data_IF_291435334566
#
_entry.id   IF_291435334566
#
_cell.length_a   1.000
_cell.length_b   1.000
_cell.length_c   1.000
_cell.angle_alpha   90.00
_cell.angle_beta   90.00
_cell.angle_gamma   90.00
#
_symmetry.space_group_name_H-M   'P 1'
#
loop_
_entity.id
_entity.type
_entity.pdbx_description
1 polymer ?
#
# COMPACT_ATOMS: atom_id res chain seq x y z
N UNK A 1 -48.27 14.31 -41.26
CA UNK A 1 -46.67 14.43 -41.31
C UNK A 1 -46.04 15.39 -41.72
N UNK A 2 -46.49 16.85 -41.44
CA UNK A 2 -46.13 17.70 -42.27
C UNK A 2 -45.63 19.56 -41.24
N UNK A 3 -46.47 18.92 -40.33
CA UNK A 3 -46.35 20.10 -39.45
C UNK A 3 -45.39 19.73 -37.78
N UNK A 4 -44.79 18.45 -38.04
CA UNK A 4 -43.69 18.12 -37.66
C UNK A 4 -42.62 18.68 -37.57
N UNK A 5 -41.99 18.73 -39.08
CA UNK A 5 -40.72 18.87 -39.72
C UNK A 5 -40.26 20.69 -39.16
N UNK A 6 -41.35 21.74 -38.86
CA UNK A 6 -41.12 23.27 -38.43
C UNK A 6 -40.75 23.17 -36.98
N UNK A 7 -41.00 21.85 -36.15
CA UNK A 7 -40.43 22.01 -34.72
C UNK A 7 -39.17 21.44 -34.46
N UNK A 8 -38.45 20.49 -35.38
CA UNK A 8 -37.10 20.19 -35.11
C UNK A 8 -36.29 21.19 -35.72
N UNK A 9 -36.58 22.12 -36.15
CA UNK A 9 -35.66 22.94 -37.04
C UNK A 9 -35.15 23.96 -35.79
N UNK A 10 -36.22 24.07 -34.81
CA UNK A 10 -36.47 25.32 -33.48
C UNK A 10 -35.30 25.22 -32.56
N UNK A 11 -35.17 23.44 -32.20
CA UNK A 11 -34.40 22.72 -31.22
C UNK A 11 -32.79 22.92 -31.20
N UNK A 12 -32.88 22.99 -32.95
CA UNK A 12 -30.85 22.94 -33.33
C UNK A 12 -30.31 24.29 -33.07
N UNK A 13 -30.63 25.37 -32.07
CA UNK A 13 -29.53 26.69 -32.26
C UNK A 13 -29.35 26.86 -30.74
N UNK A 14 -29.33 26.45 -29.75
CA UNK A 14 -28.76 26.51 -28.59
C UNK A 14 -27.89 25.42 -28.23
N UNK A 15 -26.32 25.65 -28.81
CA UNK A 15 -25.25 25.24 -28.97
C UNK A 15 -24.66 26.66 -27.87
N UNK A 16 -24.50 27.22 -27.10
CA UNK A 16 -23.47 27.97 -26.93
C UNK A 16 -22.02 27.20 -26.25
N UNK A 17 -21.13 27.32 -26.37
CA UNK A 17 -20.27 26.95 -26.01
C UNK A 17 -19.47 27.98 -24.99
N UNK A 18 -19.82 27.86 -23.36
CA UNK A 18 -19.64 28.49 -22.13
C UNK A 18 -18.45 27.77 -21.69
N UNK A 19 -17.20 27.78 -22.35
CA UNK A 19 -15.87 27.66 -22.15
C UNK A 19 -14.98 29.41 -21.89
N UNK A 20 -15.16 29.98 -20.96
CA UNK A 20 -14.80 30.97 -20.40
C UNK A 20 -14.32 31.05 -19.33
N UNK A 21 -13.09 31.02 -18.90
CA UNK A 21 -11.91 31.17 -17.77
C UNK A 21 -12.94 31.22 -16.12
N UNK A 22 -12.79 30.37 -15.28
CA UNK A 22 -12.42 30.85 -14.25
C UNK A 22 -10.59 30.43 -13.79
N UNK A 23 -9.62 30.64 -14.36
CA UNK A 23 -7.88 30.52 -13.91
C UNK A 23 -8.27 30.69 -12.47
N UNK A 24 -7.36 30.58 -11.86
CA UNK A 24 -6.83 31.07 -10.06
C UNK A 24 -7.79 30.53 -9.08
N UNK A 25 -7.30 29.53 -8.61
CA UNK A 25 -7.68 29.28 -7.14
C UNK A 25 -6.74 27.91 -7.02
N UNK A 26 -5.67 28.23 -7.19
CA UNK A 26 -4.24 27.28 -6.83
C UNK A 26 -2.95 28.46 -5.68
N UNK A 27 -4.02 28.38 -4.15
CA UNK A 27 -3.08 29.66 -3.45
C UNK A 27 -2.99 28.92 -1.88
N UNK A 28 -2.23 28.36 -1.89
CA UNK A 28 -1.90 27.76 -0.17
C UNK A 28 -1.67 26.38 0.04
N UNK A 29 -0.47 25.82 -0.45
CA UNK A 29 -0.02 24.69 -0.03
C UNK A 29 1.52 25.70 0.25
N UNK A 30 1.47 26.02 1.32
CA UNK A 30 3.05 26.53 1.97
C UNK A 30 3.67 25.74 2.06
N UNK A 31 4.58 25.77 0.87
CA UNK A 31 6.04 24.99 1.52
C UNK A 31 6.87 25.16 2.56
N UNK A 32 6.79 24.43 3.38
CA UNK A 32 8.53 24.67 4.65
C UNK A 32 9.25 24.03 3.54
N UNK A 33 9.93 24.98 3.86
CA UNK A 33 11.39 24.85 3.27
C UNK A 33 11.91 24.58 4.54
N UNK A 34 12.23 23.43 5.01
CA UNK A 34 13.67 22.77 6.14
C UNK A 34 14.81 22.67 5.55
N UNK A 35 15.66 23.67 5.28
CA UNK A 35 17.01 23.29 5.34
C UNK A 35 17.60 22.57 7.05
N UNK A 36 18.46 21.50 6.10
CA UNK A 36 19.14 21.55 7.29
C UNK A 36 19.18 20.14 8.03
N UNK A 37 19.95 19.03 6.73
CA UNK A 37 21.11 18.39 7.69
C UNK A 37 21.60 16.44 6.90
N UNK A 38 22.39 16.40 7.09
CA UNK A 38 23.26 15.91 5.62
C UNK A 38 22.57 14.91 5.23
N UNK A 39 22.47 14.52 3.81
CA UNK A 39 22.28 13.38 3.12
C UNK A 39 23.35 12.84 3.38
N UNK A 40 23.55 11.56 4.00
CA UNK A 40 24.55 10.80 3.86
C UNK A 40 23.99 9.41 2.55
N UNK A 41 24.24 10.01 1.12
CA UNK A 41 23.63 9.49 0.15
C UNK A 41 24.47 7.76 -0.23
N UNK A 42 23.83 6.58 0.87
CA UNK A 42 24.20 5.60 0.88
C UNK A 42 23.37 4.99 -0.12
N UNK A 43 23.62 4.18 -1.46
CA UNK A 43 22.55 3.89 -2.75
C UNK A 43 21.98 2.71 -2.20
N UNK A 44 21.07 3.08 -0.56
CA UNK A 44 20.21 2.19 -0.67
C UNK A 44 18.92 1.66 -1.65
N UNK A 45 19.00 0.73 -2.67
CA UNK A 45 18.01 0.48 -3.72
C UNK A 45 16.70 0.99 -2.91
N UNK A 46 15.96 1.29 -3.41
CA UNK A 46 14.61 1.90 -2.83
C UNK A 46 13.35 0.27 -2.61
N UNK A 47 13.89 -0.30 -1.67
CA UNK A 47 13.37 -1.51 -1.36
C UNK A 47 12.22 -0.66 -0.21
N UNK A 48 10.94 -0.42 -0.74
CA UNK A 48 10.01 -0.54 0.38
C UNK A 48 9.41 -1.16 1.15
N UNK A 49 9.82 -0.29 2.41
CA UNK A 49 9.80 -0.97 3.75
C UNK A 49 8.33 -1.25 4.09
N UNK A 50 7.11 -1.80 3.35
CA UNK A 50 5.82 -1.98 3.56
C UNK A 50 6.08 -3.20 4.44
N UNK A 51 7.11 -4.15 4.32
CA UNK A 51 6.83 -5.37 4.99
C UNK A 51 7.97 -6.23 6.15
N UNK A 52 7.80 -4.64 6.75
CA UNK A 52 7.98 -4.76 8.51
C UNK A 52 9.51 -4.81 9.22
N UNK A 53 10.91 -5.07 8.00
CA UNK A 53 12.35 -4.81 8.64
C UNK A 53 12.39 -3.10 8.09
N UNK A 54 12.99 -2.52 8.92
CA UNK A 54 13.64 -1.02 9.04
C UNK A 54 14.81 -1.44 8.49
N UNK A 55 14.69 -1.36 7.26
CA UNK A 55 15.96 -1.32 7.07
C UNK A 55 17.21 0.21 6.91
N UNK A 56 16.63 1.11 7.44
CA UNK A 56 16.60 2.15 7.87
C UNK A 56 17.70 2.13 9.32
N UNK A 57 18.00 0.81 9.83
CA UNK A 57 18.46 -0.15 11.14
C UNK A 57 19.81 -0.29 10.76
N UNK A 58 19.56 -0.66 9.02
CA UNK A 58 20.70 -1.74 8.60
C UNK A 58 22.08 -0.86 8.59
N UNK A 59 22.56 0.17 8.70
CA UNK A 59 23.79 0.60 8.64
C UNK A 59 23.85 0.70 10.57
N UNK A 60 23.06 0.97 11.53
CA UNK A 60 23.13 0.94 12.69
C UNK A 60 23.40 -0.48 13.28
N UNK A 61 22.48 -1.57 12.90
CA UNK A 61 22.83 -3.10 12.71
C UNK A 61 24.18 -3.29 12.15
N UNK A 62 25.22 -2.86 11.59
CA UNK A 62 26.19 -2.98 10.90
C UNK A 62 26.34 -4.63 10.28
N UNK A 63 25.09 -4.53 9.45
CA UNK A 63 24.53 -5.96 8.30
C UNK A 63 25.92 -5.68 7.76
N UNK A 64 26.05 -7.31 7.24
CA UNK A 64 27.09 -7.07 5.99
C UNK A 64 26.15 -7.36 4.81
N UNK A 65 27.04 -7.37 3.77
CA UNK A 65 26.20 -7.39 2.29
C UNK A 65 25.48 -8.84 2.24
N UNK A 66 25.82 -9.82 3.20
CA UNK A 66 25.63 -11.35 2.79
C UNK A 66 24.14 -11.08 3.76
N UNK A 67 23.97 -10.61 4.63
CA UNK A 67 22.42 -10.42 5.24
C UNK A 67 21.98 -9.26 4.74
N UNK A 68 22.37 -8.70 4.01
CA UNK A 68 21.05 -7.62 3.65
C UNK A 68 20.97 -8.56 2.32
N UNK A 69 21.50 -8.69 1.57
CA UNK A 69 20.89 -9.97 0.20
C UNK A 69 20.40 -10.74 0.69
N UNK A 70 20.53 -11.62 1.78
CA UNK A 70 19.40 -12.47 2.21
C UNK A 70 18.58 -12.16 2.81
N UNK A 71 18.12 -11.26 3.42
CA UNK A 71 16.80 -10.48 4.17
C UNK A 71 16.04 -9.98 2.69
N UNK A 72 16.82 -8.96 2.03
CA UNK A 72 16.50 -8.70 0.45
C UNK A 72 16.03 -9.47 -0.55
N UNK A 73 16.40 -10.66 -0.75
CA UNK A 73 15.24 -11.98 -1.48
C UNK A 73 14.64 -12.55 -0.70
N UNK A 74 14.43 -12.70 0.27
CA UNK A 74 13.91 -13.54 1.36
C UNK A 74 12.13 -12.37 1.44
N UNK A 75 12.59 -10.91 1.57
CA UNK A 75 11.27 -9.87 1.53
C UNK A 75 10.43 -9.79 0.22
N UNK A 76 11.57 -9.91 -0.86
CA UNK A 76 11.12 -10.18 -2.22
C UNK A 76 10.01 -11.38 -2.94
N UNK A 77 10.25 -12.31 -2.16
CA UNK A 77 9.52 -14.04 -2.36
C UNK A 77 8.35 -13.13 -1.33
N UNK A 78 8.16 -13.26 0.13
CA UNK A 78 7.52 -13.08 0.98
C UNK A 78 6.22 -11.64 -0.14
N UNK A 79 7.23 -10.82 -0.27
CA UNK A 79 5.88 -9.60 -1.02
C UNK A 79 5.50 -10.62 -2.59
N UNK A 80 5.56 -11.03 -3.42
CA UNK A 80 5.24 -11.71 -4.20
C UNK A 80 4.00 -12.72 -3.52
N UNK A 81 4.45 -13.65 -2.55
CA UNK A 81 2.88 -14.22 -1.83
C UNK A 81 2.08 -13.19 -1.36
N UNK A 82 2.22 -12.14 -0.57
CA UNK A 82 1.41 -11.96 -0.45
C UNK A 82 0.37 -10.53 -1.21
N UNK A 83 1.08 -10.10 -2.51
CA UNK A 83 0.35 -10.04 -4.04
C UNK A 83 -0.54 -10.73 -4.10
N UNK A 84 -0.32 -12.18 -4.48
CA UNK A 84 -1.15 -13.52 -4.86
C UNK A 84 -1.82 -13.34 -3.98
N UNK A 85 -2.06 -13.65 -2.33
CA UNK A 85 -3.00 -13.42 -1.22
C UNK A 85 -4.00 -12.77 -1.48
N UNK A 86 -3.47 -11.27 -1.81
CA UNK A 86 -4.72 -10.15 -2.06
C UNK A 86 -5.27 -10.45 -3.21
N UNK A 87 -4.82 -10.88 -4.29
CA UNK A 87 -5.50 -10.74 -5.49
C UNK A 87 -6.80 -12.51 -5.65
N UNK A 88 -6.35 -12.94 -4.61
CA UNK A 88 -6.98 -14.42 -4.14
C UNK A 88 -8.08 -13.21 -3.39
N UNK A 89 -8.09 -12.74 -2.46
CA UNK A 89 -9.09 -12.02 -1.69
C UNK A 89 -9.94 -11.22 -2.40
N UNK A 90 -9.31 -10.48 -3.33
CA UNK A 90 -9.62 -9.57 -4.41
C UNK A 90 -11.11 -10.52 -5.27
N UNK A 91 -10.57 -11.68 -6.05
CA UNK A 91 -11.23 -12.55 -6.53
C UNK A 91 -12.88 -13.10 -5.46
N UNK A 92 -12.20 -13.43 -4.53
CA UNK A 92 -13.08 -13.70 -3.48
C UNK A 92 -14.37 -12.91 -3.02
N UNK A 93 -13.90 -11.67 -3.05
CA UNK A 93 -15.11 -10.35 -2.45
C UNK A 93 -15.79 -10.00 -3.63
N UNK A 94 -15.16 -10.27 -5.20
CA UNK A 94 -16.18 -10.04 -6.43
C UNK A 94 -17.23 -11.39 -6.01
N UNK A 95 -17.08 -12.68 -5.74
CA UNK A 95 -17.51 -13.97 -5.72
C UNK A 95 -18.99 -13.46 -5.20
N UNK A 96 -18.34 -13.23 -3.60
CA UNK A 96 -19.45 -12.58 -2.33
C UNK A 96 -20.50 -11.67 -2.65
N UNK A 97 -19.90 -10.78 -3.42
CA UNK A 97 -20.99 -9.59 -3.62
C UNK A 97 -21.80 -10.36 -4.79
N UNK A 98 -21.34 -11.31 -5.30
CA UNK A 98 -22.12 -11.71 -6.39
C UNK A 98 -23.56 -12.96 -6.06
N UNK A 99 -22.72 -13.48 -5.08
CA UNK A 99 -23.86 -14.24 -3.89
C UNK A 99 -24.49 -13.65 -3.35
N UNK A 100 -24.27 -12.67 -2.78
CA UNK A 100 -25.20 -11.46 -1.95
C UNK A 100 -26.27 -11.03 -3.20
N UNK A 101 -25.78 -10.51 -4.29
CA UNK A 101 -26.98 -10.46 -5.51
C UNK A 101 -27.84 -11.35 -5.51
N UNK A 102 -27.31 -12.25 -5.86
CA UNK A 102 -27.83 -13.36 -6.09
C UNK A 102 -29.10 -14.15 -4.99
N UNK A 103 -28.93 -13.26 -3.65
CA UNK A 103 -29.42 -13.85 -2.32
C UNK A 103 -28.56 -15.33 -1.80
N UNK A 104 -27.86 -15.79 -2.32
CA UNK A 104 -27.67 -16.46 -2.18
C UNK A 104 -26.66 -16.86 -0.35
N UNK A 105 -26.91 -16.46 0.53
CA UNK A 105 -26.24 -16.23 1.81
C UNK A 105 -25.24 -16.97 2.39
N UNK A 106 -25.61 -18.34 1.95
CA UNK A 106 -25.01 -19.52 2.72
C UNK A 106 -23.63 -19.52 1.45
N UNK A 107 -23.57 -19.08 0.53
CA UNK A 107 -22.72 -19.40 -0.35
C UNK A 107 -21.55 -18.10 0.09
N UNK A 108 -22.01 -16.75 0.35
CA UNK A 108 -21.71 -15.72 1.18
C UNK A 108 -20.74 -16.08 2.15
N UNK A 109 -21.71 -16.53 3.24
CA UNK A 109 -21.37 -17.00 4.03
C UNK A 109 -19.63 -17.89 4.17
N UNK A 110 -19.58 -18.86 3.23
CA UNK A 110 -18.48 -19.93 2.98
C UNK A 110 -17.37 -19.18 2.49
N UNK A 111 -17.43 -18.12 1.12
CA UNK A 111 -16.79 -16.95 0.85
C UNK A 111 -16.32 -15.79 1.83
N UNK A 112 -16.91 -15.34 3.04
CA UNK A 112 -16.19 -14.63 4.08
C UNK A 112 -15.20 -15.71 4.70
N UNK A 113 -15.34 -16.82 4.90
CA UNK A 113 -14.42 -17.41 5.70
C UNK A 113 -13.18 -17.78 4.71
N UNK A 114 -13.60 -18.03 3.68
CA UNK A 114 -12.52 -18.37 2.78
C UNK A 114 -11.33 -17.29 2.65
N UNK A 115 -12.17 -15.53 2.76
CA UNK A 115 -11.30 -14.28 2.18
C UNK A 115 -10.59 -14.25 4.08
N UNK A 116 -11.41 -14.22 5.45
CA UNK A 116 -10.48 -14.48 6.22
C UNK A 116 -9.35 -15.56 6.56
N UNK A 117 -9.53 -16.64 5.87
CA UNK A 117 -8.20 -17.53 5.90
C UNK A 117 -7.12 -17.27 5.05
N UNK A 118 -7.58 -16.41 4.10
CA UNK A 118 -6.67 -15.55 3.01
C UNK A 118 -5.84 -14.41 4.19
N UNK A 119 -6.61 -13.45 4.60
CA UNK A 119 -6.15 -12.57 5.34
C UNK A 119 -5.66 -12.65 6.54
N UNK A 120 -5.54 -14.24 7.22
CA UNK A 120 -4.91 -14.84 8.14
C UNK A 120 -3.29 -15.50 7.55
N UNK A 121 -3.18 -16.05 6.45
CA UNK A 121 -2.00 -16.05 5.77
C UNK A 121 -1.45 -15.30 5.17
N UNK A 122 -1.66 -13.59 5.01
CA UNK A 122 -1.21 -12.66 5.39
C UNK A 122 -0.16 -12.31 6.47
N UNK A 123 -1.12 -12.30 7.57
CA UNK A 123 -0.63 -12.01 8.89
C UNK A 123 0.26 -13.22 9.35
N UNK A 124 0.07 -14.25 9.38
CA UNK A 124 1.28 -15.66 9.30
C UNK A 124 2.40 -14.96 8.40
N UNK A 125 2.26 -14.21 7.06
CA UNK A 125 3.35 -14.27 5.88
C UNK A 125 4.05 -13.07 7.20
N UNK A 126 3.34 -11.79 7.87
CA UNK A 126 4.01 -11.11 8.41
C UNK A 126 5.24 -11.42 9.49
N UNK A 127 4.40 -12.59 9.98
CA UNK A 127 5.28 -13.04 11.34
C UNK A 127 6.26 -13.70 10.71
N UNK A 128 6.45 -14.48 9.72
CA UNK A 128 7.51 -15.54 9.20
C UNK A 128 8.55 -14.37 8.59
N UNK A 129 7.97 -13.37 8.07
CA UNK A 129 9.54 -12.11 8.07
C UNK A 129 10.03 -11.79 9.00
N UNK A 130 9.45 -11.75 9.80
CA UNK A 130 10.06 -11.25 11.12
C UNK A 130 10.79 -11.76 12.15
N UNK A 131 10.69 -13.55 12.09
CA UNK A 131 10.73 -14.61 12.14
C UNK A 131 11.97 -14.39 11.49
N UNK A 132 12.26 -15.11 9.96
CA UNK A 132 13.39 -14.94 9.38
C UNK A 132 14.68 -13.60 9.38
N UNK A 133 14.40 -12.51 9.34
CA UNK A 133 14.57 -11.68 9.64
C UNK A 133 15.93 -11.99 10.81
N UNK A 134 15.22 -12.22 11.85
CA UNK A 134 15.62 -12.39 13.02
C UNK A 134 16.83 -13.60 13.21
N UNK A 135 16.43 -14.52 12.57
CA UNK A 135 16.56 -15.48 12.06
C UNK A 135 18.68 -15.38 11.04
N UNK A 136 18.68 -14.40 10.70
CA UNK A 136 19.41 -14.05 9.69
C UNK A 136 20.63 -13.33 10.54
N UNK A 137 19.86 -12.36 11.67
CA UNK A 137 21.09 -11.85 12.30
C UNK A 137 21.57 -12.17 13.60
N UNK A 138 22.91 -11.50 14.08
CA UNK A 138 23.71 -12.06 15.00
C UNK A 138 23.21 -11.42 17.07
N UNK A 139 23.34 -12.46 17.39
CA UNK A 139 22.78 -12.19 19.12
C UNK A 139 22.97 -10.55 19.19
N UNK A 140 24.08 -10.15 19.10
CA UNK A 140 24.42 -8.82 19.39
C UNK A 140 23.71 -7.97 18.59
N UNK A 141 23.58 -7.80 17.47
CA UNK A 141 22.62 -7.54 16.38
C UNK A 141 21.08 -7.22 17.05
N UNK A 142 20.61 -8.77 17.34
CA UNK A 142 19.40 -9.02 17.72
C UNK A 142 19.39 -7.94 19.34
N UNK A 143 20.43 -8.04 20.00
CA UNK A 143 20.43 -7.01 21.24
C UNK A 143 20.19 -5.06 20.56
N UNK A 144 21.17 -5.01 20.26
CA UNK A 144 21.12 -3.42 19.31
C UNK A 144 19.57 -3.42 18.84
N UNK A 145 19.28 -4.14 18.26
CA UNK A 145 18.13 -3.82 17.46
C UNK A 145 17.27 -3.49 18.54
N UNK A 146 16.97 -4.52 19.65
CA UNK A 146 15.63 -4.28 20.60
C UNK A 146 15.83 -2.37 21.10
N UNK A 147 17.54 -2.32 21.38
CA UNK A 147 17.97 -1.07 22.33
C UNK A 147 17.13 0.07 21.12
N UNK A 148 17.34 0.06 19.77
CA UNK A 148 17.17 1.02 18.63
C UNK A 148 15.39 1.52 18.28
N UNK A 149 14.92 -0.24 19.10
CA UNK A 149 13.15 -0.28 18.71
C UNK A 149 12.64 0.68 20.22
N UNK A 150 12.87 0.72 21.56
CA UNK A 150 12.98 1.32 22.97
C UNK A 150 13.38 2.96 22.86
N UNK A 151 14.34 2.97 21.82
CA UNK A 151 14.64 4.53 21.70
C UNK A 151 13.68 5.10 20.77
N UNK A 152 13.06 4.17 20.11
CA UNK A 152 12.17 5.43 18.74
C UNK A 152 10.99 6.30 19.65
N UNK A 153 10.69 7.35 19.94
CA UNK A 153 9.22 7.90 19.72
C UNK A 153 7.97 6.87 20.22
N UNK A 154 7.18 6.37 20.72
CA UNK A 154 6.14 5.95 20.42
C UNK A 154 5.21 6.60 20.12
N UNK A 155 4.75 7.12 18.42
CA UNK A 155 4.39 7.99 17.96
C UNK A 155 4.90 8.35 16.60
N UNK A 156 5.98 7.42 15.76
CA UNK A 156 6.22 8.47 14.81
C UNK A 156 4.97 7.67 13.68
N UNK A 157 4.40 8.47 13.32
CA UNK A 157 3.10 8.45 11.93
C UNK A 157 4.03 7.26 11.24
N UNK A 158 3.45 6.28 11.15
CA UNK A 158 3.98 5.30 9.94
C UNK A 158 4.09 6.15 8.61
N UNK A 159 4.96 5.82 7.67
CA UNK A 159 5.30 5.73 6.79
C UNK A 159 4.41 5.30 5.71
N UNK A 160 3.84 4.82 6.10
CA UNK A 160 1.88 4.16 5.43
C UNK A 160 1.58 5.16 5.14
N UNK A 161 1.78 5.99 4.60
CA UNK A 161 1.14 6.55 2.78
C UNK A 161 0.43 5.66 2.06
N UNK A 162 -0.48 5.48 1.49
CA UNK A 162 -1.50 4.71 1.22
C UNK A 162 -1.97 3.63 1.65
N UNK A 163 -2.58 3.13 2.49
CA UNK A 163 -3.77 2.16 2.65
C UNK A 163 -4.62 2.83 2.89
N UNK A 164 -5.28 3.78 1.82
CA UNK A 164 -6.78 4.38 1.94
C UNK A 164 -7.49 2.99 1.23
N UNK A 165 -8.25 2.49 1.73
CA UNK A 165 -9.42 1.67 1.46
C UNK A 165 -9.24 0.77 0.05
#
# INVERSE_FOLDING_TARGET
MKKYVVLVVLFALMTTPLFAQMKMNLQGKQMMQREGKGKMEHPMKKCDASMGFPFWMADELELSDDQIDQVMDFLAQSKKQIIDLKADIDKLEIDQRIALKDEDFKAAQKLVDQIYAKKADIAKEHINVKEKVHSILTQDQIEKMKDLRSEMPKGHPNLHHNCEE
#
